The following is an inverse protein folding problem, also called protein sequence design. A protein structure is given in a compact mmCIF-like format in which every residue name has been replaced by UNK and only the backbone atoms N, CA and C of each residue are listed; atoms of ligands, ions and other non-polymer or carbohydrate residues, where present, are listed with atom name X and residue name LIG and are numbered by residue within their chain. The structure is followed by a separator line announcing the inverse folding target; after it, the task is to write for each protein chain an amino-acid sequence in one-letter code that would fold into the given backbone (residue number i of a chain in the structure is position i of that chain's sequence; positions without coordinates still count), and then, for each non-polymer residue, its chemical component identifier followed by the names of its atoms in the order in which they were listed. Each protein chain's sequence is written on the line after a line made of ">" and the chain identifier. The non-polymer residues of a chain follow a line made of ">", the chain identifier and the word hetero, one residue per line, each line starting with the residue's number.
data_IF_378015458719
#
_entry.id   IF_378015458719
#
_cell.length_a   1.000
_cell.length_b   1.000
_cell.length_c   1.000
_cell.angle_alpha   90.00
_cell.angle_beta   90.00
_cell.angle_gamma   90.00
#
_symmetry.space_group_name_H-M   'P 1'
#
loop_
_entity.id
_entity.type
_entity.pdbx_description
1 polymer ?
#
# COMPACT_ATOMS: atom_id res chain seq x y z
N UNK A 1 13.48 -11.36 -11.21
CA UNK A 1 13.70 -9.78 -11.26
C UNK A 1 12.27 -8.63 -11.04
N UNK A 2 11.04 -9.68 -11.08
CA UNK A 2 9.90 -9.28 -10.85
C UNK A 2 9.40 -9.22 -9.40
N UNK A 3 9.93 -9.99 -8.77
CA UNK A 3 9.94 -10.39 -7.04
C UNK A 3 10.20 -9.10 -6.43
N UNK A 4 11.86 -8.46 -6.75
CA UNK A 4 12.35 -7.22 -6.03
C UNK A 4 11.08 -6.04 -6.22
N UNK A 5 11.02 -5.72 -7.30
CA UNK A 5 10.23 -4.79 -8.12
C UNK A 5 8.80 -4.63 -6.52
N UNK A 6 8.30 -5.51 -6.71
CA UNK A 6 6.76 -5.61 -5.58
C UNK A 6 6.86 -6.12 -4.31
N UNK A 7 8.20 -6.32 -4.13
CA UNK A 7 9.07 -6.06 -2.90
C UNK A 7 9.00 -5.12 -1.75
N UNK A 8 9.80 -3.66 -3.62
CA UNK A 8 9.76 -2.52 -3.28
C UNK A 8 8.94 -1.87 -2.60
N UNK A 9 7.82 -1.96 -3.76
CA UNK A 9 6.31 -1.39 -3.09
C UNK A 9 5.79 -1.84 -2.00
N UNK A 10 5.93 -2.69 -1.55
CA UNK A 10 5.41 -3.36 0.00
C UNK A 10 5.81 -2.64 1.11
N UNK A 11 7.55 -2.72 0.90
CA UNK A 11 7.98 -1.55 1.41
C UNK A 11 7.66 -0.21 1.42
N UNK A 12 7.37 0.71 0.42
CA UNK A 12 7.06 1.96 0.61
C UNK A 12 5.77 1.65 1.14
N UNK A 13 4.63 1.43 0.61
CA UNK A 13 2.97 1.35 1.46
C UNK A 13 3.48 1.04 2.82
N UNK A 14 3.69 0.54 3.61
CA UNK A 14 4.23 0.16 4.70
C UNK A 14 4.91 1.48 5.42
N UNK A 15 5.71 1.98 4.76
CA UNK A 15 6.70 3.27 4.88
C UNK A 15 5.34 4.64 5.07
N UNK A 16 4.98 4.55 3.89
CA UNK A 16 3.40 5.69 3.84
C UNK A 16 2.85 5.77 4.99
N UNK A 17 2.57 4.42 5.40
CA UNK A 17 1.94 3.93 6.61
C UNK A 17 2.20 4.18 7.95
N UNK A 18 3.15 4.43 7.62
CA UNK A 18 3.90 4.43 9.26
C UNK A 18 4.42 6.02 9.45
N UNK A 19 4.50 6.75 8.47
CA UNK A 19 4.93 8.34 8.76
C UNK A 19 3.73 8.70 7.93
N UNK A 20 2.42 8.68 8.43
CA UNK A 20 0.97 9.11 8.33
C UNK A 20 1.13 10.02 8.81
N UNK A 21 0.52 11.37 9.14
CA UNK A 21 0.82 12.43 10.20
C UNK A 21 -1.08 12.20 10.92
N UNK A 22 -1.55 11.08 11.05
CA UNK A 22 -2.93 10.73 11.39
C UNK A 22 -2.66 10.14 12.66
N UNK A 23 -3.55 9.97 13.89
CA UNK A 23 -4.02 9.04 15.46
C UNK A 23 -4.58 7.57 14.73
N UNK A 24 -6.01 7.95 14.06
CA UNK A 24 -6.51 6.68 13.90
C UNK A 24 -6.51 5.74 12.50
N UNK A 25 -6.46 4.54 12.70
CA UNK A 25 -6.32 3.44 12.11
C UNK A 25 -7.15 4.09 10.63
N UNK A 26 -8.50 4.00 10.45
CA UNK A 26 -9.33 4.74 9.27
C UNK A 26 -8.85 5.70 8.76
N UNK A 27 -8.26 6.85 9.42
CA UNK A 27 -8.07 8.03 9.06
C UNK A 27 -6.30 7.79 8.23
N UNK A 28 -5.58 6.50 9.05
CA UNK A 28 -4.44 6.56 8.14
C UNK A 28 -4.68 5.57 7.12
N UNK A 29 -5.97 4.95 6.87
CA UNK A 29 -5.83 4.01 5.82
C UNK A 29 -6.55 5.02 4.33
N UNK A 30 -7.43 5.89 5.20
CA UNK A 30 -7.58 6.95 3.84
C UNK A 30 -6.69 8.06 3.58
N UNK A 31 -5.43 8.06 4.11
CA UNK A 31 -4.38 9.00 4.35
C UNK A 31 -3.77 8.36 3.07
N UNK A 32 -3.55 7.00 3.48
CA UNK A 32 -2.65 6.06 2.32
C UNK A 32 -3.18 5.95 1.22
N UNK A 33 -4.37 5.30 0.80
CA UNK A 33 -5.33 5.31 -0.06
C UNK A 33 -5.21 6.54 -1.02
N UNK A 34 -5.46 7.44 -0.44
CA UNK A 34 -5.13 8.82 -1.24
C UNK A 34 -4.10 9.13 -1.89
N UNK A 35 -3.17 8.96 -0.93
CA UNK A 35 -1.46 9.12 -1.53
C UNK A 35 -1.15 8.08 -2.54
N UNK A 36 -1.41 7.00 -2.83
CA UNK A 36 -1.51 5.61 -3.67
C UNK A 36 -2.22 6.67 -4.85
N UNK A 37 -3.30 6.65 -4.38
CA UNK A 37 -4.03 7.31 -6.10
C UNK A 37 -3.71 8.34 -6.61
N UNK A 38 -3.24 9.93 -6.21
CA UNK A 38 -2.51 10.68 -6.67
C UNK A 38 -1.22 10.25 -7.05
N UNK A 39 -0.06 9.45 -6.50
CA UNK A 39 1.22 9.75 -6.38
C UNK A 39 1.92 8.53 -7.40
N UNK A 40 1.57 7.26 -7.37
CA UNK A 40 1.76 6.09 -8.05
C UNK A 40 1.02 5.84 -9.38
N UNK A 41 1.86 5.23 -9.81
CA UNK A 41 1.49 4.63 -11.62
C UNK A 41 0.58 3.70 -11.68
N UNK A 42 -0.70 3.69 -12.57
CA UNK A 42 -1.21 2.79 -12.96
C UNK A 42 -1.22 1.36 -12.48
N UNK A 43 0.10 0.62 -12.67
CA UNK A 43 0.63 -0.24 -13.02
C UNK A 43 1.13 -0.70 -11.43
N UNK A 44 1.71 0.81 -10.81
CA UNK A 44 2.30 0.22 -9.52
C UNK A 44 1.23 -0.33 -8.16
N UNK A 45 -0.36 0.33 -9.38
CA UNK A 45 -1.43 0.05 -8.18
C UNK A 45 -1.76 -1.60 -8.66
N UNK A 46 -1.51 -1.48 -9.83
CA UNK A 46 -2.01 -3.22 -10.11
C UNK A 46 -1.15 -4.04 -9.76
N UNK A 47 -0.06 -4.27 -10.08
CA UNK A 47 1.34 -4.89 -9.15
C UNK A 47 1.14 -5.20 -7.44
N UNK A 48 0.61 -3.88 -6.61
CA UNK A 48 0.19 -4.28 -5.21
C UNK A 48 -1.13 -4.58 -4.66
N UNK A 49 -2.05 -4.22 -5.91
CA UNK A 49 -3.47 -5.23 -5.62
C UNK A 49 -3.08 -6.55 -5.95
N UNK A 50 -2.72 -6.73 -7.15
CA UNK A 50 -2.53 -8.57 -7.26
C UNK A 50 -1.49 -9.14 -6.27
N UNK A 51 -0.45 -8.36 -5.55
CA UNK A 51 0.31 -9.02 -4.70
C UNK A 51 -0.65 -9.15 -3.18
N UNK A 52 -1.29 -8.17 -2.99
CA UNK A 52 -2.28 -8.32 -1.48
C UNK A 52 -3.38 -9.33 -1.85
N UNK A 53 -3.89 -9.68 -3.32
CA UNK A 53 -5.42 -10.55 -3.27
C UNK A 53 -4.42 -12.10 -3.61
N UNK A 54 -3.44 -12.37 -3.87
CA UNK A 54 -2.70 -13.60 -3.31
C UNK A 54 -2.14 -13.85 -2.07
N UNK A 55 -2.65 -12.86 -1.01
CA UNK A 55 -2.75 -13.10 0.53
C UNK A 55 -0.97 -13.13 0.89
N UNK A 56 -0.07 -13.07 0.34
CA UNK A 56 0.83 -12.64 1.05
C UNK A 56 1.04 -11.38 1.99
N UNK A 57 1.76 -11.42 3.38
CA UNK A 57 1.38 -10.92 4.50
C UNK A 57 2.35 -10.20 4.40
N UNK A 58 3.32 -9.26 3.16
CA UNK A 58 4.70 -8.58 4.20
C UNK A 58 3.78 -7.25 4.64
N UNK A 59 2.75 -6.77 4.24
CA UNK A 59 1.95 -5.37 3.97
C UNK A 59 1.52 -5.11 5.39
N UNK A 60 1.67 -3.92 6.01
CA UNK A 60 0.85 -4.01 7.63
C UNK A 60 -0.69 -3.92 7.20
N UNK A 61 -1.01 -4.12 8.49
CA UNK A 61 -2.95 -4.23 8.34
C UNK A 61 -3.01 -2.86 7.96
N UNK A 62 -2.61 -1.69 8.05
CA UNK A 62 -3.07 -0.44 7.61
C UNK A 62 -3.25 -0.16 6.17
N UNK A 63 -1.46 -0.51 5.45
CA UNK A 63 -1.19 -0.80 4.39
C UNK A 63 -2.26 -1.56 3.43
N UNK A 64 -2.10 -2.84 3.86
CA UNK A 64 -3.45 -3.84 3.43
C UNK A 64 -4.89 -3.38 3.32
N UNK A 65 -5.44 -2.60 4.38
CA UNK A 65 -6.68 -2.19 3.87
C UNK A 65 -6.44 -0.92 2.94
N UNK A 66 -5.43 0.23 3.21
CA UNK A 66 -5.42 0.85 2.27
C UNK A 66 -5.09 0.82 0.61
N UNK A 67 -4.99 -0.91 0.48
CA UNK A 67 -4.41 -1.42 -1.07
C UNK A 67 -5.65 -2.18 -1.46
N UNK A 68 -6.20 -2.49 -0.20
CA UNK A 68 -7.88 -2.72 -0.75
C UNK A 68 -8.97 -2.21 -1.70
N UNK A 69 -9.21 -0.51 -0.98
CA UNK A 69 -9.61 0.56 -1.51
C UNK A 69 -8.94 1.22 -2.32
N UNK A 70 -7.54 0.86 -2.97
CA UNK A 70 -7.80 1.09 -4.40
C UNK A 70 -8.66 1.16 -5.50
#
# INVERSE_FOLDING_TARGET
>A
MSSDQVANLVKMVNQISSNAPTRGHEETVQFVTQHLKKFWAREMKRQIMEYAAAGNSDLSPISLDAVKRL
#
